data_IF_095780456970
#
_entry.id   IF_095780456970
#
_cell.length_a   1.000
_cell.length_b   1.000
_cell.length_c   1.000
_cell.angle_alpha   90.00
_cell.angle_beta   90.00
_cell.angle_gamma   90.00
#
_symmetry.space_group_name_H-M   'P 1'
#
loop_
_entity.id
_entity.type
_entity.pdbx_description
1 polymer ?
#
# COMPACT_ATOMS: atom_id res chain seq x y z
N UNK A 1 -14.73 8.07 21.40
CA UNK A 1 -14.53 6.87 20.36
C UNK A 1 -13.38 6.36 19.61
N UNK A 2 -12.39 5.21 19.81
CA UNK A 2 -11.59 5.16 19.05
C UNK A 2 -11.45 6.07 17.52
N UNK A 3 -12.53 5.33 17.31
CA UNK A 3 -12.97 6.02 15.22
C UNK A 3 -12.50 6.96 15.39
N UNK A 4 -13.43 7.85 16.12
CA UNK A 4 -13.32 9.58 15.83
C UNK A 4 -12.06 9.78 16.56
N UNK A 5 -11.20 9.34 17.35
CA UNK A 5 -9.55 10.11 17.49
C UNK A 5 -8.75 9.50 16.22
N UNK A 6 -9.03 8.51 15.71
CA UNK A 6 -8.68 7.74 14.55
C UNK A 6 -8.63 8.93 13.56
N UNK A 7 -10.69 9.65 12.65
CA UNK A 7 -10.88 10.32 12.10
C UNK A 7 -9.79 11.55 12.43
N UNK A 8 -9.80 11.79 13.57
CA UNK A 8 -8.99 13.27 13.51
C UNK A 8 -7.62 13.40 13.61
N UNK A 9 -6.74 11.92 14.13
CA UNK A 9 -5.24 11.44 13.73
C UNK A 9 -5.26 11.38 11.91
N UNK A 10 -6.08 10.80 11.25
CA UNK A 10 -5.76 10.75 9.77
C UNK A 10 -6.03 12.15 9.22
N UNK A 11 -6.91 13.10 9.58
CA UNK A 11 -6.68 14.49 9.34
C UNK A 11 -5.71 15.50 9.49
N UNK A 12 -5.07 15.21 10.67
CA UNK A 12 -3.94 16.15 10.93
C UNK A 12 -2.56 15.15 10.26
N UNK A 13 -2.75 14.42 9.73
CA UNK A 13 -2.24 13.47 8.91
C UNK A 13 -1.97 14.02 7.23
N UNK A 14 -3.09 14.13 6.78
CA UNK A 14 -3.50 14.46 5.75
C UNK A 14 -3.23 16.26 5.84
N UNK A 15 -3.41 16.94 6.15
CA UNK A 15 -2.86 18.31 6.37
C UNK A 15 -1.30 18.51 6.89
N UNK A 16 -0.41 17.07 7.06
CA UNK A 16 0.83 17.56 7.83
C UNK A 16 1.49 17.11 6.71
N UNK A 17 1.42 15.77 5.68
CA UNK A 17 2.23 15.32 4.70
C UNK A 17 1.54 15.52 3.61
N UNK A 18 1.83 15.95 2.08
CA UNK A 18 1.93 16.28 0.66
C UNK A 18 1.28 14.75 -0.17
N UNK A 19 0.25 14.29 0.41
CA UNK A 19 0.08 12.91 0.24
C UNK A 19 -1.60 13.07 -1.30
N UNK A 20 -1.95 14.65 -1.64
CA UNK A 20 -2.82 14.95 -2.03
C UNK A 20 -2.58 13.92 -3.77
N UNK A 21 -1.48 14.36 -4.37
CA UNK A 21 -1.53 13.63 -5.48
C UNK A 21 -1.77 12.11 -5.69
N UNK A 22 -2.05 11.34 -4.90
CA UNK A 22 -2.13 10.18 -4.53
C UNK A 22 -3.92 9.54 -3.68
N UNK A 23 -4.71 10.50 -3.73
CA UNK A 23 -5.76 10.32 -3.41
C UNK A 23 -6.65 10.20 -4.29
N UNK A 24 -6.87 9.09 -4.98
CA UNK A 24 -8.35 7.95 -5.21
C UNK A 24 -9.68 8.07 -5.24
N UNK A 25 -9.74 8.32 -3.79
CA UNK A 25 -11.12 8.52 -3.36
C UNK A 25 -11.14 9.68 -2.12
N UNK A 26 -12.36 10.13 -1.67
CA UNK A 26 -12.14 11.00 -0.98
C UNK A 26 -13.57 10.27 0.31
N UNK A 27 -13.76 9.73 0.25
CA UNK A 27 -14.81 8.82 0.72
C UNK A 27 -14.23 7.75 1.96
N UNK A 28 -13.81 7.82 2.83
CA UNK A 28 -13.13 6.78 4.18
C UNK A 28 -13.94 6.62 5.03
N UNK A 29 -14.06 5.04 5.51
CA UNK A 29 -14.94 5.02 6.55
C UNK A 29 -13.33 4.52 7.74
N UNK A 30 -13.81 4.98 8.65
CA UNK A 30 -13.41 4.31 10.28
C UNK A 30 -14.35 3.03 11.02
N UNK A 31 -13.46 1.95 11.13
CA UNK A 31 -14.42 0.67 11.92
C UNK A 31 -13.25 0.07 12.78
N UNK A 32 -13.97 0.14 13.97
CA UNK A 32 -12.84 -0.90 14.81
C UNK A 32 -12.88 -2.28 14.29
N UNK A 33 -13.91 -2.69 13.83
CA UNK A 33 -14.81 -4.14 13.72
C UNK A 33 -14.12 -4.98 12.16
N UNK A 34 -13.38 -3.96 11.66
CA UNK A 34 -13.05 -4.89 10.37
C UNK A 34 -12.14 -4.61 9.51
N UNK A 35 -11.33 -5.73 8.93
CA UNK A 35 -10.00 -5.53 8.41
C UNK A 35 -9.86 -4.22 7.36
N UNK A 36 -8.77 -3.65 7.44
CA UNK A 36 -8.55 -2.53 6.27
C UNK A 36 -8.94 -3.01 4.87
N UNK A 37 -9.56 -2.10 4.39
CA UNK A 37 -10.14 -2.92 2.58
C UNK A 37 -10.44 -1.21 1.85
N UNK A 38 -9.87 -1.86 0.67
CA UNK A 38 -10.02 -0.46 -0.25
C UNK A 38 -11.52 -0.01 -0.82
N UNK A 39 -12.38 -1.51 -0.94
CA UNK A 39 -13.67 -1.34 -1.60
C UNK A 39 -14.76 -1.95 -0.52
N UNK A 40 -16.26 -1.72 -1.03
CA UNK A 40 -16.42 -0.45 -1.96
C UNK A 40 -16.35 1.03 -1.37
N UNK A 41 -15.99 1.24 0.01
CA UNK A 41 -15.42 2.33 0.51
C UNK A 41 -13.91 1.68 1.47
N UNK A 42 -12.79 2.45 1.07
CA UNK A 42 -11.80 3.03 1.80
C UNK A 42 -12.48 2.37 3.44
N UNK A 43 -11.85 1.57 4.17
CA UNK A 43 -11.87 1.08 5.60
C UNK A 43 -10.43 1.20 5.61
N UNK A 44 -10.45 1.95 7.34
CA UNK A 44 -9.19 1.67 7.97
C UNK A 44 -9.67 1.61 8.99
N UNK A 45 -8.69 0.52 9.89
CA UNK A 45 -8.89 -0.47 11.24
C UNK A 45 -8.11 1.20 12.33
N UNK A 46 -9.12 0.86 13.55
CA UNK A 46 -8.41 2.03 14.77
C UNK A 46 -7.26 1.42 15.16
N UNK A 47 -6.82 0.06 14.92
CA UNK A 47 -5.90 -0.76 15.15
C UNK A 47 -4.11 0.25 15.58
N UNK A 48 -4.07 1.49 14.75
CA UNK A 48 -3.16 1.87 14.80
C UNK A 48 -3.78 3.38 14.98
N UNK A 49 -4.14 3.52 16.01
CA UNK A 49 -4.73 4.87 16.84
C UNK A 49 -3.27 4.95 17.79
N UNK A 50 -2.67 6.38 17.82
CA UNK A 50 -2.01 6.90 18.60
C UNK A 50 -0.22 6.58 17.84
N UNK A 51 -0.57 6.14 16.45
CA UNK A 51 0.87 5.63 15.88
C UNK A 51 0.41 5.71 14.39
N UNK A 52 1.04 7.06 13.95
CA UNK A 52 0.60 7.89 12.82
C UNK A 52 1.54 7.16 11.74
N UNK A 53 2.61 6.85 11.66
CA UNK A 53 3.04 6.34 10.44
C UNK A 53 2.33 5.14 10.26
N UNK A 54 1.75 4.02 10.84
CA UNK A 54 1.32 3.02 10.24
C UNK A 54 -0.34 3.21 10.15
N UNK A 55 -0.90 4.45 10.67
CA UNK A 55 -1.95 4.66 9.85
C UNK A 55 -2.10 5.26 8.43
N UNK A 56 -1.00 6.39 8.52
CA UNK A 56 -0.57 6.86 7.28
C UNK A 56 -0.28 5.65 6.14
N UNK A 57 0.57 4.61 6.37
CA UNK A 57 0.87 3.79 5.63
C UNK A 57 -0.34 2.89 5.13
N UNK A 58 -1.19 2.55 6.55
CA UNK A 58 -2.51 1.74 5.66
C UNK A 58 -3.35 2.64 4.72
N UNK A 59 -3.63 4.16 5.05
CA UNK A 59 -4.09 4.74 3.79
C UNK A 59 -4.00 4.95 2.56
N UNK A 60 -2.38 4.78 2.45
CA UNK A 60 -1.79 4.95 1.37
C UNK A 60 -2.03 3.48 0.61
N UNK A 61 -1.63 2.42 1.39
CA UNK A 61 -1.98 1.35 1.06
C UNK A 61 -3.15 0.94 0.31
N UNK A 62 -4.69 1.33 0.96
CA UNK A 62 -5.77 0.92 0.27
C UNK A 62 -6.04 2.21 -0.89
N UNK A 63 -5.74 3.39 -0.85
CA UNK A 63 -5.48 4.28 -2.43
C UNK A 63 -4.82 3.95 -3.18
N UNK A 64 -3.49 2.94 -3.09
CA UNK A 64 -3.13 2.35 -4.07
C UNK A 64 -3.61 1.39 -4.76
N UNK A 65 -4.41 0.55 -3.96
CA UNK A 65 -5.28 -0.29 -4.67
C UNK A 65 -6.49 0.68 -5.76
N UNK A 66 -7.31 1.73 -5.44
CA UNK A 66 -7.76 2.38 -5.86
C UNK A 66 -7.46 3.00 -7.55
N UNK A 67 -6.15 3.18 -7.58
CA UNK A 67 -5.21 3.72 -8.37
C UNK A 67 -4.74 2.46 -9.35
N UNK A 68 -4.40 1.23 -8.76
CA UNK A 68 -4.35 0.02 -9.57
C UNK A 68 -5.67 -0.43 -10.40
N UNK A 69 -6.79 -0.09 -9.85
CA UNK A 69 -7.93 -0.35 -10.56
C UNK A 69 -8.72 0.60 -11.40
N UNK A 70 -8.69 1.82 -10.96
CA UNK A 70 -8.37 2.44 -12.38
C UNK A 70 -8.02 2.42 -13.32
N UNK A 71 -6.22 1.94 -13.47
CA UNK A 71 -5.07 1.42 -14.59
C UNK A 71 -5.46 0.05 -15.14
N UNK A 72 -6.83 -1.01 -14.62
CA UNK A 72 -6.82 -2.14 -14.38
C UNK A 72 -5.64 -2.93 -15.85
N UNK A 73 -6.15 -1.96 -17.07
CA UNK A 73 -5.49 -3.14 -17.98
C UNK A 73 -3.51 -2.95 -17.71
N UNK A 74 -3.27 -2.10 -17.42
CA UNK A 74 -1.67 -1.61 -17.41
C UNK A 74 -1.68 -2.47 -15.94
N UNK A 75 -2.12 -2.78 -14.75
CA UNK A 75 -2.21 -3.44 -13.75
C UNK A 75 -1.90 -4.49 -14.60
N UNK A 76 -2.56 -5.13 -14.79
CA UNK A 76 -2.83 -6.89 -15.55
C UNK A 76 -1.21 -7.24 -15.95
N UNK A 77 -0.99 -5.79 -16.94
CA UNK A 77 0.26 -6.24 -17.58
C UNK A 77 1.75 -6.16 -17.12
N UNK A 78 1.41 -5.24 -15.89
CA UNK A 78 2.54 -5.52 -14.67
C UNK A 78 2.91 -6.26 -13.96
N UNK A 79 1.17 -6.98 -13.81
CA UNK A 79 1.49 -8.03 -12.86
C UNK A 79 2.12 -9.54 -13.90
N UNK A 80 1.86 -9.50 -15.00
CA UNK A 80 2.41 -10.53 -16.15
C UNK A 80 3.63 -10.19 -15.82
N UNK A 81 4.78 -9.47 -16.14
CA UNK A 81 5.75 -8.87 -16.05
C UNK A 81 6.50 -9.25 -14.87
N UNK A 82 5.78 -9.11 -14.06
CA UNK A 82 6.15 -9.55 -12.30
C UNK A 82 6.46 -11.29 -12.36
N UNK A 83 5.48 -11.86 -13.05
CA UNK A 83 5.61 -13.57 -12.94
C UNK A 83 6.49 -13.44 -13.52
N UNK A 84 7.27 -13.03 -15.01
CA UNK A 84 8.43 -13.66 -15.38
C UNK A 84 9.56 -13.41 -14.40
N UNK A 85 9.60 -12.64 -13.79
CA UNK A 85 10.82 -12.26 -12.77
C UNK A 85 10.34 -12.82 -11.40
N UNK A 86 9.24 -12.83 -10.97
CA UNK A 86 8.85 -13.76 -9.74
C UNK A 86 7.78 -15.35 -10.03
N UNK A 87 8.40 -16.10 -10.50
CA UNK A 87 7.78 -17.22 -11.15
C UNK A 87 6.46 -17.62 -10.41
N UNK A 88 6.71 -18.15 -8.91
CA UNK A 88 5.67 -17.48 -7.86
C UNK A 88 5.64 -16.96 -7.12
N UNK A 89 4.97 -16.43 -6.32
CA UNK A 89 4.81 -15.37 -5.24
C UNK A 89 4.27 -16.62 -3.98
N UNK A 90 4.81 -16.16 -2.60
CA UNK A 90 3.95 -16.73 -1.89
C UNK A 90 2.38 -16.34 -1.50
N UNK A 91 1.82 -17.39 -1.43
CA UNK A 91 0.20 -16.97 -1.22
C UNK A 91 0.09 -17.95 0.36
N UNK A 92 -1.41 -17.29 1.07
CA UNK A 92 -1.56 -17.76 2.15
C UNK A 92 -0.78 -16.53 3.05
N UNK A 93 -2.50 -16.47 4.04
CA UNK A 93 -1.98 -15.45 5.38
C UNK A 93 -0.99 -16.28 6.15
N UNK A 94 0.59 -15.48 6.89
CA UNK A 94 0.42 -14.12 6.66
C UNK A 94 1.94 -13.33 5.33
N UNK A 95 2.04 -14.73 4.64
CA UNK A 95 3.43 -14.55 4.03
C UNK A 95 2.75 -13.46 2.99
N UNK A 96 1.68 -14.26 1.98
CA UNK A 96 1.27 -13.68 0.88
C UNK A 96 -0.11 -13.16 0.72
N UNK A 97 -1.06 -13.38 0.00
CA UNK A 97 -2.71 -13.20 -0.80
C UNK A 97 -3.08 -14.17 -0.33
N UNK A 98 -4.04 -13.94 -0.42
CA UNK A 98 -5.02 -15.69 -0.81
C UNK A 98 -4.98 -16.37 -1.96
N UNK A 99 -4.62 -15.89 -3.13
CA UNK A 99 -3.88 -16.56 -4.32
C UNK A 99 -3.10 -15.53 -5.02
N UNK A 100 -2.61 -16.26 -6.14
CA UNK A 100 -0.72 -16.06 -6.58
C UNK A 100 -1.47 -14.28 -7.41
N UNK A 101 -2.49 -14.44 -7.60
CA UNK A 101 -2.78 -12.91 -8.79
C UNK A 101 -2.80 -11.87 -7.53
N UNK A 102 -3.74 -11.77 -6.36
CA UNK A 102 -3.93 -11.22 -5.32
C UNK A 102 -2.36 -11.06 -4.88
N UNK A 103 -1.32 -12.08 -4.96
CA UNK A 103 0.28 -11.64 -4.54
C UNK A 103 0.74 -10.75 -5.06
N UNK A 104 -0.05 -10.79 -6.53
CA UNK A 104 0.94 -10.16 -7.76
C UNK A 104 0.26 -8.63 -7.59
N UNK A 105 -0.91 -8.39 -7.41
CA UNK A 105 -1.47 -7.22 -7.02
C UNK A 105 -0.49 -6.56 -5.57
N UNK A 106 -1.14 -6.97 -4.87
CA UNK A 106 -0.49 -6.36 -3.38
C UNK A 106 1.25 -6.18 -3.54
N UNK A 107 1.85 -7.18 -4.17
CA UNK A 107 3.50 -6.55 -4.73
C UNK A 107 3.46 -5.21 -5.06
N UNK A 108 2.67 -5.02 -6.10
CA UNK A 108 2.69 -3.84 -6.62
C UNK A 108 1.84 -2.72 -5.96
N UNK A 109 0.75 -3.12 -4.81
CA UNK A 109 0.45 -1.98 -4.25
C UNK A 109 1.00 -1.64 -2.74
N UNK A 110 2.57 -2.63 -2.49
CA UNK A 110 3.36 -2.39 -1.49
C UNK A 110 4.18 -2.05 -1.92
N UNK A 111 4.90 -1.84 -3.15
CA UNK A 111 6.03 -1.13 -3.66
C UNK A 111 5.19 0.26 -3.98
N UNK A 112 4.24 0.80 -4.52
CA UNK A 112 3.79 2.49 -4.35
C UNK A 112 3.44 2.78 -2.82
N UNK A 113 2.92 2.10 -2.33
CA UNK A 113 3.11 2.62 -0.97
C UNK A 113 4.62 2.77 -0.41
N UNK A 114 5.25 2.13 -0.73
CA UNK A 114 6.76 2.62 -0.21
C UNK A 114 7.22 3.77 -0.50
N UNK A 115 7.11 3.42 -2.30
CA UNK A 115 7.76 4.84 -3.00
C UNK A 115 7.09 5.91 -2.52
N UNK A 116 5.41 5.88 -1.82
CA UNK A 116 4.96 7.17 -1.03
C UNK A 116 4.90 7.87 0.07
N UNK A 117 5.89 6.65 0.90
CA UNK A 117 6.09 6.76 1.76
C UNK A 117 7.43 7.30 1.98
N UNK A 118 8.48 7.33 1.30
CA UNK A 118 9.68 7.33 0.85
C UNK A 118 9.52 8.85 0.36
N UNK A 119 9.06 9.12 -0.42
CA UNK A 119 8.75 10.86 -1.26
C UNK A 119 7.97 11.46 0.38
N UNK A 120 6.74 11.16 0.81
CA UNK A 120 5.96 12.16 1.75
C UNK A 120 7.15 12.12 3.09
N UNK A 121 7.40 10.54 3.53
CA UNK A 121 7.75 10.97 5.21
C UNK A 121 9.84 10.55 5.38
N UNK A 122 10.08 10.47 3.83
CA UNK A 122 11.61 10.01 4.14
C UNK A 122 12.07 8.42 4.19
N UNK A 123 13.41 8.18 3.74
CA UNK A 123 13.57 7.27 3.74
C UNK A 123 13.50 6.09 4.54
N UNK A 124 14.28 6.97 5.67
CA UNK A 124 14.41 6.33 7.25
C UNK A 124 13.03 5.71 7.63
N UNK A 125 12.09 6.91 7.86
CA UNK A 125 10.62 6.50 8.73
C UNK A 125 10.08 5.20 7.45
N UNK A 126 10.34 5.53 5.96
CA UNK A 126 9.17 4.31 5.44
C UNK A 126 9.53 3.17 5.38
N UNK A 127 11.23 3.14 5.60
CA UNK A 127 11.57 1.69 5.81
C UNK A 127 11.29 0.99 6.83
N UNK A 128 11.24 2.10 8.51
CA UNK A 128 11.35 1.50 9.62
C UNK A 128 9.93 1.24 9.56
N UNK A 129 8.54 1.72 9.10
CA UNK A 129 7.36 0.99 8.71
C UNK A 129 7.12 -0.03 7.76
N UNK A 130 7.95 -0.31 6.93
CA UNK A 130 7.79 -1.78 6.15
C UNK A 130 8.69 -2.66 6.87
N UNK A 131 9.84 -2.71 7.62
CA UNK A 131 10.52 -3.64 8.59
C UNK A 131 9.25 -3.58 9.72
N UNK A 132 8.43 -2.82 9.97
CA UNK A 132 7.13 -3.28 11.02
C UNK A 132 6.17 -4.31 10.14
N UNK A 133 5.51 -3.86 8.56
CA UNK A 133 5.09 -4.67 8.23
C UNK A 133 5.57 -5.91 7.94
N UNK A 134 6.72 -6.25 7.58
CA UNK A 134 7.16 -7.50 6.54
C UNK A 134 7.48 -8.59 7.87
N UNK A 135 7.32 -8.54 9.39
CA UNK A 135 6.95 -9.50 10.01
C UNK A 135 5.05 -9.32 10.81
N UNK A 136 4.23 -8.37 10.29
CA UNK A 136 2.76 -8.30 10.60
C UNK A 136 1.78 -9.56 9.43
N UNK A 137 1.90 -8.63 8.23
CA UNK A 137 1.06 -9.39 7.42
C UNK A 137 1.71 -9.30 6.14
N UNK A 138 1.46 -10.22 4.60
CA UNK A 138 2.32 -10.09 3.68
C UNK A 138 3.40 -9.61 3.63
N UNK A 139 3.62 -10.76 4.73
CA UNK A 139 5.19 -10.59 5.06
C UNK A 139 5.97 -10.80 3.99
N UNK A 140 6.50 -11.60 3.39
CA UNK A 140 7.12 -12.26 1.99
C UNK A 140 7.30 -11.07 1.02
N UNK A 141 5.84 -10.10 0.60
CA UNK A 141 6.05 -10.02 -0.11
C UNK A 141 6.63 -8.22 0.13
N UNK A 142 6.44 -7.36 1.48
CA UNK A 142 7.01 -6.33 2.08
C UNK A 142 9.03 -6.61 2.06
N UNK A 143 8.82 -7.71 1.75
CA UNK A 143 10.57 -8.10 2.32
C UNK A 143 10.76 -8.53 0.61
N UNK A 144 10.41 -8.36 -0.27
CA UNK A 144 10.08 -8.27 -1.85
C UNK A 144 10.71 -6.80 -2.28
N UNK A 145 9.83 -6.54 -1.91
CA UNK A 145 9.56 -5.13 -1.67
C UNK A 145 10.95 -3.78 -1.59
N UNK A 146 11.51 -4.21 -0.38
CA UNK A 146 12.61 -3.60 0.30
C UNK A 146 13.67 -4.74 0.07
N UNK A 147 14.11 -5.71 -1.12
CA UNK A 147 14.67 -5.88 -1.39
C UNK A 147 15.19 -6.23 -3.01
N UNK A 148 14.15 -6.00 -3.70
CA UNK A 148 13.81 -5.51 -5.05
C UNK A 148 13.27 -4.40 -5.46
N UNK A 149 13.33 -3.25 -4.42
CA UNK A 149 12.50 -2.00 -4.93
C UNK A 149 13.15 -1.30 -6.56
N UNK A 150 14.50 -1.71 -6.84
CA UNK A 150 14.61 -1.03 -7.90
C UNK A 150 14.23 -1.95 -9.52
N UNK A 151 14.00 -3.15 -9.37
CA UNK A 151 13.56 -4.09 -9.85
C UNK A 151 11.96 -3.72 -10.12
N UNK A 152 11.29 -4.03 -9.11
CA UNK A 152 9.76 -3.42 -9.29
C UNK A 152 9.52 -2.39 -9.84
N UNK A 153 10.44 -0.98 -9.17
CA UNK A 153 10.88 0.47 -9.93
C UNK A 153 10.00 0.40 -11.21
N UNK A 154 11.36 -0.72 -12.12
CA UNK A 154 11.57 -0.78 -13.60
C UNK A 154 10.14 -1.00 -13.96
N UNK A 155 9.56 -2.31 -13.43
CA UNK A 155 8.22 -3.36 -14.41
C UNK A 155 7.09 -1.90 -14.32
N UNK A 156 6.81 -1.18 -12.73
CA UNK A 156 6.12 -0.12 -12.52
C UNK A 156 6.41 0.61 -13.88
N UNK A 157 7.56 1.74 -13.77
CA UNK A 157 7.97 2.00 -14.69
C UNK A 157 7.55 1.60 -15.89
N UNK A 158 7.94 1.30 -16.95
CA UNK A 158 7.76 0.78 -18.10
C UNK A 158 6.07 0.57 -18.46
N UNK A 159 5.56 0.04 -17.30
CA UNK A 159 3.85 -0.20 -17.60
C UNK A 159 3.20 0.81 -17.35
N UNK A 160 3.83 2.45 -16.99
CA UNK A 160 3.10 3.62 -16.93
C UNK A 160 2.31 3.49 -15.25
N UNK A 161 2.71 2.75 -15.10
CA UNK A 161 2.24 2.72 -13.09
C UNK A 161 2.79 3.73 -12.39
N UNK A 162 3.65 4.42 -12.35
CA UNK A 162 4.11 5.37 -11.60
C UNK A 162 3.11 6.61 -11.43
N UNK A 163 1.93 6.98 -10.06
CA UNK A 163 1.29 7.92 -9.48
C UNK A 163 2.40 9.25 -10.26
N UNK A 164 1.01 10.68 -10.52
CA UNK A 164 2.15 11.83 -10.75
C UNK A 164 3.12 11.63 -9.12
N UNK A 165 3.93 12.69 -9.12
CA UNK A 165 4.78 12.82 -8.00
C UNK A 165 5.98 11.40 -7.71
N UNK A 166 5.72 10.38 -8.03
CA UNK A 166 6.54 9.19 -7.91
C UNK A 166 7.87 8.92 -9.04
#
# INVERSE_FOLDING_TARGET
>A
MPEQKTREQLRRLLEKFEVDPWIYTNTVRVNERSIPHSHPVLTLHTRHLDNDMHLLSTFIHEQMHWFLDANRTKTERAMAALHGLYPTLPTGFPEGAVDVESSYLHLLVNYLEYAALQNTAGKETARSVFDFWANDHYRALYRIVLKDEALIREVVAQHGLMPEGL
#
